data_IF_528229918359
#
_entry.id   IF_528229918359
#
_cell.length_a   1.000
_cell.length_b   1.000
_cell.length_c   1.000
_cell.angle_alpha   90.00
_cell.angle_beta   90.00
_cell.angle_gamma   90.00
#
_symmetry.space_group_name_H-M   'P 1'
#
loop_
_entity.id
_entity.type
_entity.pdbx_description
1 polymer ?
#
# COMPACT_ATOMS: atom_id res chain seq x y z
N UNK A 1 -1.15 3.92 6.16
CA UNK A 1 -2.27 3.58 6.60
C UNK A 1 -2.14 2.08 6.60
N UNK A 2 -2.28 1.74 8.25
CA UNK A 2 -2.91 -0.26 8.31
C UNK A 2 -3.98 -0.16 8.56
N UNK A 3 -4.36 -1.31 7.41
CA UNK A 3 -5.71 -1.91 7.47
C UNK A 3 -5.99 -3.13 7.83
N UNK A 4 -6.90 -3.19 8.67
CA UNK A 4 -7.00 -4.62 9.52
C UNK A 4 -8.14 -5.29 8.84
N UNK A 5 -8.89 -4.51 7.77
CA UNK A 5 -10.13 -5.16 6.90
C UNK A 5 -9.58 -5.09 5.71
N UNK A 6 -10.14 -6.07 4.30
CA UNK A 6 -9.44 -6.15 3.25
C UNK A 6 -10.39 -5.22 2.78
N UNK A 7 -11.40 -5.18 2.72
CA UNK A 7 -12.50 -4.17 2.59
C UNK A 7 -12.28 -2.53 2.86
N UNK A 8 -11.55 -2.57 3.52
CA UNK A 8 -11.13 -1.37 3.76
C UNK A 8 -10.06 -0.82 3.03
N UNK A 9 -8.81 -1.53 3.11
CA UNK A 9 -7.59 -1.73 2.54
C UNK A 9 -8.00 -1.62 0.58
N UNK A 10 -9.23 -2.35 0.37
CA UNK A 10 -8.81 -2.22 -1.01
C UNK A 10 -9.83 -0.59 -1.52
N UNK A 11 -10.99 -0.29 -0.49
CA UNK A 11 -11.70 0.82 -0.42
C UNK A 11 -11.07 2.04 -1.42
N UNK A 12 -9.51 2.17 0.02
CA UNK A 12 -8.73 3.21 0.43
C UNK A 12 -7.69 3.18 -0.69
N UNK A 13 -7.14 2.01 -1.10
CA UNK A 13 -5.91 2.05 -2.39
C UNK A 13 -7.02 2.60 -3.60
N UNK A 14 -7.71 1.66 -3.92
CA UNK A 14 -8.67 1.65 -5.59
C UNK A 14 -8.92 3.11 -5.60
N UNK A 15 -9.79 3.76 -4.68
CA UNK A 15 -10.55 4.89 -4.77
C UNK A 15 -9.64 5.60 -4.68
N UNK A 16 -8.37 6.09 -3.83
CA UNK A 16 -7.55 7.16 -4.07
C UNK A 16 -7.52 8.16 -5.09
N UNK A 17 -6.37 7.23 -6.35
CA UNK A 17 -6.83 7.97 -7.66
C UNK A 17 -7.86 8.85 -7.94
N UNK A 18 -9.46 8.01 -7.50
CA UNK A 18 -10.51 8.96 -7.96
C UNK A 18 -10.44 9.94 -7.14
N UNK A 19 -10.62 9.85 -6.14
CA UNK A 19 -10.64 11.24 -4.85
C UNK A 19 -9.42 11.94 -4.99
N UNK A 20 -8.34 11.74 -5.23
CA UNK A 20 -7.01 12.64 -6.11
C UNK A 20 -7.70 13.77 -7.13
N UNK A 21 -8.48 12.80 -7.67
CA UNK A 21 -8.87 13.35 -9.25
C UNK A 21 -10.15 14.45 -8.92
N UNK A 22 -11.32 13.91 -7.85
CA UNK A 22 -12.17 15.14 -7.46
C UNK A 22 -11.70 15.80 -7.43
N UNK A 23 -10.68 16.29 -5.96
CA UNK A 23 -9.92 16.95 -5.18
C UNK A 23 -9.23 17.92 -5.96
N UNK A 24 -8.24 17.34 -6.65
CA UNK A 24 -6.83 18.19 -7.57
C UNK A 24 -6.19 17.80 -6.14
N UNK A 25 -6.08 16.74 -5.74
CA UNK A 25 -4.60 16.52 -4.66
C UNK A 25 -4.38 15.83 -4.83
N UNK A 26 -2.93 15.65 -4.52
CA UNK A 26 -2.25 13.94 -4.59
C UNK A 26 -1.67 13.77 -3.42
N UNK A 27 -2.48 12.89 -2.72
CA UNK A 27 -2.07 12.15 -0.98
C UNK A 27 -1.03 11.41 -1.22
N UNK A 28 -0.76 10.64 -2.30
CA UNK A 28 0.40 9.71 -2.16
C UNK A 28 -0.10 8.54 -0.98
N UNK A 29 -0.96 8.36 -0.22
CA UNK A 29 -0.57 7.85 1.12
C UNK A 29 -0.62 5.63 0.57
N UNK A 30 0.33 5.60 1.21
CA UNK A 30 0.55 4.42 1.20
C UNK A 30 -0.76 3.46 2.07
N UNK A 31 -1.35 2.74 1.06
CA UNK A 31 -2.41 1.81 1.73
C UNK A 31 -1.75 0.58 1.75
N UNK A 32 -1.87 -0.42 3.15
CA UNK A 32 -1.43 -1.61 3.71
C UNK A 32 -2.32 -2.47 4.26
N UNK A 33 -2.26 -4.05 3.88
CA UNK A 33 -2.75 -4.79 5.10
C UNK A 33 -1.95 -4.79 5.87
N UNK A 34 -2.84 -5.04 6.96
CA UNK A 34 -1.54 -5.67 8.36
C UNK A 34 -1.58 -6.01 8.44
N UNK A 35 -1.36 -7.72 7.64
CA UNK A 35 -0.88 -9.30 7.33
C UNK A 35 0.32 -8.93 6.40
N UNK A 36 0.32 -7.78 5.84
CA UNK A 36 1.27 -7.37 4.40
C UNK A 36 2.41 -7.05 5.32
N UNK A 37 2.39 -5.60 6.42
CA UNK A 37 2.58 -5.10 7.30
C UNK A 37 3.88 -6.26 8.30
N UNK A 38 3.37 -7.02 8.46
CA UNK A 38 3.54 -8.33 9.19
C UNK A 38 4.23 -9.18 8.67
N UNK A 39 4.20 -9.73 7.42
CA UNK A 39 4.86 -10.58 6.65
C UNK A 39 6.48 -10.13 6.48
N UNK A 40 5.97 -8.44 6.18
CA UNK A 40 7.84 -7.80 5.64
C UNK A 40 8.46 -7.42 6.74
N UNK A 41 7.94 -7.31 7.90
CA UNK A 41 8.44 -7.41 9.11
C UNK A 41 9.40 -8.50 9.30
N UNK A 42 8.55 -9.52 8.84
CA UNK A 42 9.46 -10.96 9.24
C UNK A 42 10.73 -11.21 7.96
N UNK A 43 10.85 -10.64 7.27
CA UNK A 43 11.65 -10.61 6.12
C UNK A 43 10.77 -11.17 4.66
N UNK A 44 9.80 -11.02 4.91
CA UNK A 44 9.00 -11.48 3.39
C UNK A 44 9.50 -10.65 2.12
N UNK A 45 9.45 -11.36 1.19
CA UNK A 45 9.86 -10.35 0.04
C UNK A 45 8.56 -9.78 -0.28
N UNK A 46 8.23 -8.31 -0.93
CA UNK A 46 7.62 -7.21 -1.36
C UNK A 46 6.80 -8.31 -1.98
N UNK A 47 7.50 -8.23 -3.15
CA UNK A 47 6.86 -8.83 -4.48
C UNK A 47 6.32 -10.46 -4.58
N UNK A 48 6.75 -11.01 -4.45
CA UNK A 48 6.56 -12.56 -4.50
C UNK A 48 5.44 -13.06 -3.15
N UNK A 49 6.07 -12.40 -1.85
CA UNK A 49 4.93 -12.90 -0.94
C UNK A 49 3.90 -11.74 -0.55
N UNK A 50 4.30 -10.57 -0.83
CA UNK A 50 3.05 -9.41 -0.04
C UNK A 50 2.30 -8.95 -1.19
N UNK A 51 2.62 -9.39 -2.36
CA UNK A 51 2.13 -9.16 -3.67
C UNK A 51 1.65 -7.68 -4.04
N UNK A 52 2.68 -6.68 -3.52
CA UNK A 52 2.98 -4.95 -3.84
C UNK A 52 2.22 -4.64 -5.27
N UNK A 53 2.93 -5.53 -6.29
CA UNK A 53 2.82 -5.38 -7.76
C UNK A 53 1.06 -4.90 -7.88
N UNK A 54 -0.14 -5.61 -7.18
CA UNK A 54 -1.21 -5.48 -7.12
C UNK A 54 -2.03 -4.17 -6.63
N UNK A 55 -1.13 -3.11 -5.67
CA UNK A 55 -1.70 -1.67 -5.32
C UNK A 55 -1.98 -1.02 -6.35
N UNK A 56 -2.82 0.11 -6.33
CA UNK A 56 -3.58 0.98 -7.24
C UNK A 56 -2.35 2.46 -7.03
N UNK A 57 -1.90 2.07 -5.53
CA UNK A 57 -0.61 3.08 -5.14
C UNK A 57 0.54 2.34 -5.12
N UNK A 58 1.93 3.27 -5.89
CA UNK A 58 2.66 2.70 -5.95
C UNK A 58 3.73 2.38 -4.21
N UNK A 59 3.93 1.27 -3.93
CA UNK A 59 4.53 1.08 -2.41
C UNK A 59 5.73 1.76 -2.20
N UNK A 60 6.69 2.00 -3.53
CA UNK A 60 8.35 2.00 -4.37
C UNK A 60 8.78 3.21 -2.98
N UNK A 61 8.30 3.91 -2.74
CA UNK A 61 8.93 5.24 -2.11
C UNK A 61 8.75 4.77 -0.60
N UNK A 62 7.73 4.14 -0.20
CA UNK A 62 8.16 3.28 1.03
C UNK A 62 9.08 2.15 1.33
N UNK A 63 9.11 1.21 0.18
CA UNK A 63 10.02 0.32 0.22
C UNK A 63 11.45 0.54 0.61
N UNK A 64 12.27 2.13 -0.49
CA UNK A 64 13.30 2.23 -0.53
C UNK A 64 13.35 3.07 0.80
N UNK A 65 12.26 4.17 1.65
CA UNK A 65 12.82 4.36 2.92
C UNK A 65 12.93 3.74 3.81
N UNK A 66 12.61 2.27 3.98
CA UNK A 66 12.97 1.33 4.61
C UNK A 66 13.65 0.52 4.54
N UNK A 67 13.96 1.02 3.44
CA UNK A 67 15.85 -0.14 3.43
C UNK A 67 15.47 -1.77 2.49
N UNK A 68 13.93 -1.86 2.12
CA UNK A 68 13.55 -3.11 2.08
C UNK A 68 14.15 -3.16 0.20
N UNK A 69 14.28 -2.22 -0.35
CA UNK A 69 15.05 -2.40 -1.80
C UNK A 69 15.51 -1.01 -1.46
#
# INVERSE_FOLDING_TARGET
>A
MLHMCPNCHIQYDRYQPVIEKEYGVKYDLVHMNIAQFMALSMGADPYKVCGFQTHSVPLEGFLEKTGII
#
